data_IF_203184342967
#
_entry.id   IF_203184342967
#
_cell.length_a   1.000
_cell.length_b   1.000
_cell.length_c   1.000
_cell.angle_alpha   90.00
_cell.angle_beta   90.00
_cell.angle_gamma   90.00
#
_symmetry.space_group_name_H-M   'P 1'
#
loop_
_entity.id
_entity.type
_entity.pdbx_description
1 polymer ?
#
# COMPACT_ATOMS: atom_id res chain seq x y z
N UNK A 1 21.99 6.68 3.53
CA UNK A 1 21.78 6.28 2.69
C UNK A 1 21.38 5.14 2.58
N UNK A 2 21.49 3.92 3.37
CA UNK A 2 20.55 2.45 3.48
C UNK A 2 18.74 2.88 3.41
N UNK A 3 18.37 3.36 3.90
CA UNK A 3 16.84 4.35 4.16
C UNK A 3 16.19 4.37 2.66
N UNK A 4 16.92 5.80 2.18
CA UNK A 4 16.81 6.23 1.11
C UNK A 4 16.22 5.22 -0.48
N UNK A 5 17.26 4.19 -0.71
CA UNK A 5 17.41 2.92 -1.54
C UNK A 5 16.21 2.00 -1.18
N UNK A 6 16.19 1.95 0.18
CA UNK A 6 15.03 0.82 0.54
C UNK A 6 13.70 1.85 0.00
N UNK A 7 13.83 3.15 0.11
CA UNK A 7 11.96 3.55 0.22
C UNK A 7 11.97 4.03 -1.45
N UNK A 8 12.78 3.93 -1.99
CA UNK A 8 12.77 3.46 -3.71
C UNK A 8 12.57 2.15 -4.04
N UNK A 9 13.65 1.76 -3.56
CA UNK A 9 13.25 0.04 -3.71
C UNK A 9 11.44 -0.84 -3.60
N UNK A 10 11.00 0.09 -2.80
CA UNK A 10 9.19 -0.32 -2.58
C UNK A 10 8.65 0.48 -3.12
N UNK A 11 8.77 1.63 -3.36
CA UNK A 11 8.06 2.57 -4.75
C UNK A 11 8.12 2.31 -5.95
N UNK A 12 9.07 1.63 -6.36
CA UNK A 12 9.46 1.21 -8.14
C UNK A 12 9.09 -0.29 -7.71
N UNK A 13 9.20 -1.06 -7.11
CA UNK A 13 9.22 -2.67 -6.90
C UNK A 13 7.43 -2.48 -7.36
N UNK A 14 6.56 -1.84 -6.27
CA UNK A 14 4.91 -1.50 -6.42
C UNK A 14 4.21 -0.92 -7.70
N UNK A 15 5.10 -0.02 -8.03
CA UNK A 15 5.52 1.04 -9.36
C UNK A 15 5.44 -0.31 -10.71
N UNK A 16 6.48 -1.04 -9.98
CA UNK A 16 6.86 -1.74 -11.29
C UNK A 16 6.38 -3.01 -11.77
N UNK A 17 5.71 -3.67 -10.39
CA UNK A 17 4.41 -4.73 -10.31
C UNK A 17 3.03 -4.23 -11.36
N UNK A 18 2.40 -2.95 -10.64
CA UNK A 18 1.21 -2.29 -11.45
C UNK A 18 1.40 -2.02 -13.00
N UNK A 19 2.89 -1.21 -13.28
CA UNK A 19 3.31 -1.40 -14.75
C UNK A 19 3.14 -2.13 -15.60
N UNK A 20 4.22 -3.47 -14.91
CA UNK A 20 3.68 -4.80 -15.29
C UNK A 20 2.33 -5.25 -15.85
N UNK A 21 1.73 -5.12 -15.45
CA UNK A 21 0.04 -5.70 -15.21
C UNK A 21 -0.14 -4.71 -16.51
N UNK A 22 -0.30 -3.54 -16.89
CA UNK A 22 -0.42 -2.75 -17.59
C UNK A 22 0.08 -3.30 -19.00
N UNK A 23 1.42 -3.16 -18.57
CA UNK A 23 2.11 -3.34 -19.83
C UNK A 23 1.85 -4.63 -20.53
N UNK A 24 1.50 -6.00 -19.79
CA UNK A 24 0.79 -7.49 -20.08
C UNK A 24 -0.61 -6.55 -20.90
N UNK A 25 -1.38 -6.11 -20.05
CA UNK A 25 -2.29 -5.37 -20.63
C UNK A 25 -2.59 -4.80 -21.49
N UNK A 26 -1.34 -3.91 -22.26
CA UNK A 26 -1.24 -3.60 -23.81
C UNK A 26 -1.18 -4.51 -24.77
N UNK A 27 -0.24 -5.10 -24.30
CA UNK A 27 0.37 -6.37 -24.96
C UNK A 27 -0.77 -7.60 -25.59
N UNK A 28 -1.53 -7.52 -25.03
CA UNK A 28 -3.21 -8.46 -24.92
C UNK A 28 -2.71 -10.11 -24.68
N UNK A 29 -1.26 -10.15 -24.25
CA UNK A 29 -1.33 -11.72 -24.19
C UNK A 29 -0.77 -12.07 -22.31
N UNK A 30 -1.48 -12.91 -22.03
CA UNK A 30 -1.73 -13.27 -20.72
C UNK A 30 -1.57 -12.67 -19.59
N UNK A 31 -2.61 -11.66 -19.76
CA UNK A 31 -3.24 -10.93 -19.15
C UNK A 31 -3.82 -11.12 -18.12
N UNK A 32 -4.76 -11.98 -18.11
CA UNK A 32 -5.66 -12.56 -17.14
C UNK A 32 -4.53 -13.67 -16.02
N UNK A 33 -3.96 -14.04 -16.21
CA UNK A 33 -3.00 -14.88 -15.42
C UNK A 33 -2.06 -14.39 -14.62
N UNK A 34 -1.16 -13.32 -15.08
CA UNK A 34 -0.33 -12.53 -14.68
C UNK A 34 -1.20 -11.74 -13.27
N UNK A 35 -2.24 -10.80 -13.96
CA UNK A 35 -3.39 -10.02 -12.94
C UNK A 35 -3.65 -11.25 -11.80
N UNK A 36 -3.93 -12.27 -12.28
CA UNK A 36 -4.05 -12.96 -11.02
C UNK A 36 -3.62 -13.50 -10.01
N UNK A 37 -2.44 -13.52 -10.22
CA UNK A 37 -0.94 -14.14 -9.27
C UNK A 37 -0.53 -13.12 -8.84
N UNK A 38 -0.75 -11.21 -9.04
CA UNK A 38 -0.59 -10.29 -8.93
C UNK A 38 -1.49 -9.98 -7.55
N UNK A 39 -2.45 -10.20 -7.93
CA UNK A 39 -4.06 -9.83 -7.03
C UNK A 39 -3.71 -10.77 -5.83
N UNK A 40 -3.83 -11.87 -6.41
CA UNK A 40 -3.04 -12.86 -5.08
C UNK A 40 -2.00 -12.82 -3.96
N UNK A 41 -0.54 -12.49 -4.62
CA UNK A 41 0.10 -11.99 -3.74
C UNK A 41 -0.59 -10.64 -3.22
N UNK A 42 -1.15 -10.06 -3.66
CA UNK A 42 -1.41 -8.12 -2.96
C UNK A 42 -2.47 -9.09 -1.63
N UNK A 43 -3.55 -9.44 -2.08
CA UNK A 43 -4.79 -9.88 -1.36
C UNK A 43 -3.74 -10.72 -0.02
N UNK A 44 -2.72 -11.79 -0.08
CA UNK A 44 -2.14 -12.33 0.43
C UNK A 44 -1.22 -11.63 1.45
N UNK A 45 -0.59 -10.67 0.84
CA UNK A 45 0.70 -9.73 1.46
C UNK A 45 -0.73 -8.95 3.02
N UNK A 46 -1.79 -8.28 2.53
CA UNK A 46 -2.42 -7.73 2.60
C UNK A 46 -3.26 -8.34 3.79
N UNK A 47 -3.67 -9.89 3.49
CA UNK A 47 -4.20 -10.41 4.86
C UNK A 47 -3.27 -10.57 5.88
N UNK A 48 -2.31 -10.95 5.55
CA UNK A 48 -0.68 -11.19 6.46
C UNK A 48 -0.49 -9.95 7.36
N UNK A 49 -0.41 -8.78 6.45
CA UNK A 49 -0.37 -7.69 7.16
C UNK A 49 -1.20 -7.13 8.31
N UNK A 50 -2.78 -7.64 7.74
CA UNK A 50 -3.72 -7.37 8.83
C UNK A 50 -4.05 -8.02 9.70
N UNK A 51 -3.93 -9.36 9.75
CA UNK A 51 -3.53 -10.27 10.30
C UNK A 51 -2.60 -10.30 11.31
N UNK A 52 -1.69 -10.13 11.53
CA UNK A 52 -0.22 -9.45 11.87
C UNK A 52 -0.59 -8.38 13.06
N UNK A 53 -0.72 -7.60 12.54
CA UNK A 53 -0.66 -6.42 12.85
C UNK A 53 -2.04 -6.01 13.99
N UNK A 54 -2.97 -7.01 13.15
CA UNK A 54 -4.18 -6.63 14.00
C UNK A 54 -4.14 -7.45 15.42
N UNK A 55 -4.04 -8.84 15.51
CA UNK A 55 -3.22 -9.33 16.27
C UNK A 55 -2.08 -8.96 17.55
N UNK A 56 -1.18 -8.46 16.98
CA UNK A 56 -0.15 -7.30 18.07
C UNK A 56 -0.88 -6.27 18.25
N UNK A 57 -1.93 -5.67 17.58
CA UNK A 57 -3.04 -4.22 18.09
C UNK A 57 -3.31 -4.86 19.13
N UNK A 58 -4.51 -5.84 18.90
CA UNK A 58 -5.60 -6.52 20.20
C UNK A 58 -4.64 -7.07 21.36
N UNK A 59 -2.95 -6.98 22.01
CA UNK A 59 -2.62 -7.42 22.99
C UNK A 59 -2.36 -5.42 23.64
N UNK A 60 -2.00 -4.89 22.30
CA UNK A 60 -2.21 -3.09 22.91
C UNK A 60 -3.33 -2.74 23.57
N UNK A 61 -3.86 -2.22 24.48
CA UNK A 61 -5.31 -1.38 24.78
C UNK A 61 -5.24 -0.26 24.16
N UNK A 62 -4.21 -0.03 24.56
CA UNK A 62 -4.33 1.86 23.74
C UNK A 62 -3.79 2.09 22.52
N UNK A 63 -3.19 0.95 22.43
CA UNK A 63 -2.49 1.01 20.65
C UNK A 63 -3.69 1.18 18.99
N UNK A 64 -4.90 1.01 19.38
CA UNK A 64 -5.99 1.48 18.59
C UNK A 64 -6.13 2.96 18.97
N UNK A 65 -6.19 3.51 19.97
CA UNK A 65 -6.55 4.98 20.20
C UNK A 65 -5.62 5.52 19.59
N UNK A 66 -4.24 5.36 19.88
CA UNK A 66 -3.17 6.05 18.91
C UNK A 66 -3.06 5.95 17.80
N UNK A 67 -3.11 4.98 17.06
CA UNK A 67 -3.87 4.56 15.38
C UNK A 67 -4.66 5.41 14.89
N UNK A 68 -5.33 5.85 15.39
CA UNK A 68 -6.51 5.95 14.98
C UNK A 68 -6.53 8.10 15.25
N UNK A 69 -5.67 8.27 16.03
CA UNK A 69 -5.29 9.50 16.03
C UNK A 69 -4.27 9.90 15.42
N UNK A 70 -3.13 9.00 14.39
CA UNK A 70 -2.39 9.32 13.50
C UNK A 70 -3.16 9.39 12.29
N UNK A 71 -3.91 8.37 12.05
CA UNK A 71 -5.18 8.60 10.96
C UNK A 71 -6.15 9.92 10.46
N UNK A 72 -6.40 10.28 11.79
CA UNK A 72 -6.76 11.52 11.87
C UNK A 72 -6.12 12.73 11.29
N UNK A 73 -5.07 12.82 11.98
CA UNK A 73 -3.87 13.53 11.95
C UNK A 73 -3.38 13.32 10.14
N UNK A 74 -3.39 12.40 9.78
CA UNK A 74 -2.67 12.16 8.13
C UNK A 74 -3.92 12.75 7.35
N UNK A 75 -5.45 12.20 7.48
CA UNK A 75 -6.44 12.47 6.84
C UNK A 75 -6.87 14.24 6.66
N UNK A 76 -6.60 14.97 7.60
CA UNK A 76 -6.64 16.15 8.34
C UNK A 76 -5.54 17.11 7.21
N UNK A 77 -3.92 16.34 7.34
CA UNK A 77 -2.84 17.10 6.35
C UNK A 77 -3.08 16.83 5.25
N UNK A 78 -3.85 15.48 4.62
CA UNK A 78 -3.83 14.74 3.13
C UNK A 78 -5.18 15.89 2.36
N UNK A 79 -6.15 16.16 3.27
CA UNK A 79 -7.38 17.00 2.96
C UNK A 79 -7.05 18.18 2.63
N UNK A 80 -6.32 19.00 3.63
CA UNK A 80 -5.52 20.44 3.43
C UNK A 80 -4.78 20.40 2.46
N UNK A 81 -3.85 19.47 2.57
CA UNK A 81 -2.41 19.47 0.74
C UNK A 81 -3.54 19.71 -0.44
N UNK A 82 -4.04 18.89 -0.44
CA UNK A 82 -5.23 18.13 -1.57
C UNK A 82 -6.33 19.85 -2.52
N UNK A 83 -6.78 20.43 -1.21
CA UNK A 83 -7.19 21.55 -1.59
C UNK A 83 -6.33 22.22 -1.70
N UNK A 84 -5.50 22.66 -0.99
CA UNK A 84 -4.04 23.25 -1.48
C UNK A 84 -3.51 23.44 -3.03
N UNK A 85 -3.25 22.09 -3.66
CA UNK A 85 -2.94 21.53 -4.72
C UNK A 85 -4.23 22.06 -5.75
N UNK A 86 -5.22 21.99 -5.17
CA UNK A 86 -6.92 22.71 -6.29
C UNK A 86 -6.56 24.02 -6.20
N UNK A 87 -6.28 24.77 -5.31
CA UNK A 87 -6.36 26.09 -5.62
C UNK A 87 -5.17 26.84 -6.42
#
# INVERSE_FOLDING_TARGET
>A
MEGFAISLGLIVAIGAQNAFVLRQGLMRSHIFVVCCICAISDATLIAAGVLGVGAWLAEYEEGAFWISLAAIAFLVVYGLLRIRSAM
#
